data_IF_920939200299
#
_entry.id   IF_920939200299
#
_cell.length_a   1.000
_cell.length_b   1.000
_cell.length_c   1.000
_cell.angle_alpha   90.00
_cell.angle_beta   90.00
_cell.angle_gamma   90.00
#
_symmetry.space_group_name_H-M   'P 1'
#
loop_
_entity.id
_entity.type
_entity.pdbx_description
1 polymer ?
#
# COMPACT_ATOMS: atom_id res chain seq x y z
N UNK A 1 -10.52 17.16 17.27
CA UNK A 1 -10.60 16.02 15.81
C UNK A 1 -10.02 14.62 15.91
N UNK A 2 -10.58 13.28 16.01
CA UNK A 2 -10.11 12.40 15.71
C UNK A 2 -9.82 12.48 14.28
N UNK A 3 -8.70 12.18 14.28
CA UNK A 3 -8.20 11.94 12.69
C UNK A 3 -8.93 10.37 11.98
N UNK A 4 -10.35 10.75 11.11
CA UNK A 4 -10.81 9.49 10.77
C UNK A 4 -9.66 8.64 10.08
N UNK A 5 -10.09 7.05 10.75
CA UNK A 5 -9.46 6.29 9.58
C UNK A 5 -9.21 6.08 8.15
N UNK A 6 -8.46 5.84 7.70
CA UNK A 6 -8.63 6.01 5.98
C UNK A 6 -9.47 4.94 5.55
N UNK A 7 -9.74 4.02 6.11
CA UNK A 7 -11.23 3.06 6.16
C UNK A 7 -12.25 3.98 6.30
N UNK A 8 -12.68 5.23 7.24
CA UNK A 8 -13.74 5.43 7.57
C UNK A 8 -13.91 6.91 6.28
N UNK A 9 -12.62 7.10 5.80
CA UNK A 9 -12.97 8.21 4.66
C UNK A 9 -13.10 7.86 3.49
N UNK A 10 -12.83 5.96 3.10
CA UNK A 10 -13.36 4.51 2.08
C UNK A 10 -14.94 5.24 2.54
N UNK A 11 -15.40 4.66 3.58
CA UNK A 11 -17.21 4.74 3.77
C UNK A 11 -17.58 5.91 3.05
N UNK A 12 -17.05 6.54 3.85
CA UNK A 12 -17.51 8.38 3.29
C UNK A 12 -17.91 8.57 1.75
N UNK A 13 -16.96 8.46 1.45
CA UNK A 13 -16.79 8.75 -0.31
C UNK A 13 -17.57 7.54 -0.88
N UNK A 14 -17.73 6.12 -0.36
CA UNK A 14 -18.76 5.06 -0.81
C UNK A 14 -20.32 5.70 -0.40
N UNK A 15 -20.60 6.19 0.60
CA UNK A 15 -21.38 6.71 0.90
C UNK A 15 -22.29 7.77 0.05
N UNK A 16 -21.13 8.75 -0.62
CA UNK A 16 -21.18 9.54 -1.56
C UNK A 16 -22.02 9.09 -3.03
N UNK A 17 -21.05 8.16 -3.48
CA UNK A 17 -21.46 7.50 -4.42
C UNK A 17 -22.85 6.53 -4.49
N UNK A 18 -22.81 6.12 -3.32
CA UNK A 18 -24.27 5.25 -3.20
C UNK A 18 -25.46 5.43 -3.05
N UNK A 19 -25.47 7.14 -2.36
CA UNK A 19 -26.63 7.46 -1.89
C UNK A 19 -27.24 8.60 -3.62
N UNK A 20 -28.42 8.78 -3.32
CA UNK A 20 -28.56 10.36 -4.64
C UNK A 20 -28.00 11.30 -4.28
N UNK A 21 -28.08 11.76 -5.57
CA UNK A 21 -28.38 11.60 -6.92
C UNK A 21 -27.51 10.60 -7.95
N UNK A 22 -26.12 9.54 -6.92
CA UNK A 22 -25.71 8.95 -8.17
C UNK A 22 -26.31 7.45 -8.02
N UNK A 23 -26.45 6.90 -6.77
CA UNK A 23 -27.39 5.76 -6.27
C UNK A 23 -25.98 4.77 -7.62
N UNK A 24 -24.60 4.39 -7.27
CA UNK A 24 -23.77 3.19 -7.47
C UNK A 24 -23.86 2.18 -7.12
N UNK A 25 -23.31 1.44 -7.10
CA UNK A 25 -23.73 0.38 -6.38
C UNK A 25 -22.02 -0.07 -5.28
N UNK A 26 -21.05 0.76 -6.12
CA UNK A 26 -19.88 1.39 -4.72
C UNK A 26 -19.73 1.83 -5.10
N UNK A 27 -18.50 2.18 -4.17
CA UNK A 27 -16.83 3.56 -4.72
C UNK A 27 -16.83 3.17 -5.62
N UNK A 28 -16.36 4.82 -6.45
CA UNK A 28 -16.19 4.49 -7.79
C UNK A 28 -14.88 4.39 -8.05
N UNK A 29 -13.93 4.09 -7.21
CA UNK A 29 -12.37 4.69 -7.00
C UNK A 29 -12.32 3.03 -6.83
N UNK A 30 -10.62 2.64 -7.08
CA UNK A 30 -10.03 0.81 -6.82
C UNK A 30 -9.15 1.34 -5.20
N UNK A 31 -8.17 3.02 -5.73
CA UNK A 31 -7.81 3.20 -4.30
C UNK A 31 -8.01 4.85 -3.72
N UNK A 32 -7.75 4.88 -2.58
CA UNK A 32 -7.82 5.81 -2.02
C UNK A 32 -6.32 6.37 -0.89
N UNK A 33 -5.53 7.44 -1.44
CA UNK A 33 -4.88 7.71 -0.50
C UNK A 33 -4.93 8.81 0.29
N UNK A 34 -5.00 8.37 2.12
CA UNK A 34 -5.49 9.43 2.78
C UNK A 34 -3.81 10.58 3.15
N UNK A 35 -4.46 10.95 3.56
CA UNK A 35 -3.65 12.75 4.29
C UNK A 35 -2.33 12.43 5.20
N UNK A 36 -2.82 11.47 5.50
CA UNK A 36 -1.23 10.18 6.18
C UNK A 36 -0.59 9.79 5.88
N UNK A 37 -0.88 9.41 4.52
CA UNK A 37 -0.12 8.62 3.07
C UNK A 37 -0.34 6.88 3.30
N UNK A 38 -1.65 6.60 4.22
CA UNK A 38 -2.22 5.55 3.86
C UNK A 38 -3.04 4.80 2.66
N UNK A 39 -2.84 4.13 2.06
CA UNK A 39 -3.53 3.43 0.95
C UNK A 39 -4.86 2.52 1.86
N UNK A 40 -5.92 2.70 0.94
CA UNK A 40 -7.09 1.56 1.18
C UNK A 40 -7.27 0.96 -0.32
N UNK A 41 -7.66 0.12 -0.61
CA UNK A 41 -8.54 -0.49 -1.60
C UNK A 41 -10.09 -0.10 -1.29
N UNK A 42 -10.65 0.10 -2.03
CA UNK A 42 -12.20 0.24 -2.35
C UNK A 42 -12.69 -0.46 -3.78
N UNK A 43 -12.81 -0.26 -4.86
CA UNK A 43 -13.54 -1.44 -5.77
C UNK A 43 -12.31 -2.38 -5.71
N UNK A 44 -12.90 -3.73 -6.07
CA UNK A 44 -11.66 -4.87 -6.83
C UNK A 44 -11.25 -4.04 -7.71
N UNK A 45 -10.29 -4.37 -8.14
CA UNK A 45 -8.90 -3.69 -9.90
C UNK A 45 -10.04 -4.44 -11.33
N UNK A 46 -10.50 -5.62 -10.25
CA UNK A 46 -10.63 -6.33 -11.68
C UNK A 46 -12.45 -5.96 -12.33
N UNK A 47 -12.86 -5.00 -11.50
CA UNK A 47 -14.40 -4.68 -11.38
C UNK A 47 -14.29 -3.24 -12.00
N UNK A 48 -14.94 -2.88 -13.44
CA UNK A 48 -14.91 -1.53 -13.96
C UNK A 48 -15.45 -0.63 -12.82
N UNK A 49 -14.28 0.79 -12.65
CA UNK A 49 -15.04 2.11 -11.64
C UNK A 49 -15.63 2.97 -12.22
N UNK A 50 -16.27 3.68 -12.00
CA UNK A 50 -16.95 4.98 -11.62
C UNK A 50 -16.40 6.07 -11.59
N UNK A 51 -15.00 6.45 -12.16
CA UNK A 51 -14.61 7.58 -11.48
C UNK A 51 -13.92 8.33 -13.27
N UNK A 52 -14.19 7.71 -14.56
CA UNK A 52 -13.21 8.08 -15.99
C UNK A 52 -14.73 7.83 -16.67
N UNK A 53 -15.65 8.91 -17.27
CA UNK A 53 -16.62 8.39 -17.68
C UNK A 53 -15.96 8.11 -19.76
N UNK A 54 -16.45 6.71 -20.26
CA UNK A 54 -15.40 6.82 -21.30
C UNK A 54 -14.43 5.81 -21.19
N UNK A 55 -13.61 5.75 -19.74
CA UNK A 55 -12.66 4.97 -19.72
C UNK A 55 -12.86 4.01 -18.30
N UNK A 56 -13.59 3.77 -17.64
CA UNK A 56 -13.79 2.97 -16.04
C UNK A 56 -13.42 1.56 -16.68
N UNK A 57 -13.71 1.08 -17.70
CA UNK A 57 -13.17 -0.51 -18.23
C UNK A 57 -11.83 -1.07 -18.30
N UNK A 58 -11.31 0.13 -18.30
CA UNK A 58 -9.81 0.27 -19.27
C UNK A 58 -8.72 0.63 -18.51
N UNK A 59 -8.99 1.48 -17.10
CA UNK A 59 -8.44 1.98 -16.02
C UNK A 59 -8.73 2.21 -14.61
N UNK A 60 -7.51 2.11 -13.91
CA UNK A 60 -7.45 2.28 -12.67
C UNK A 60 -7.71 3.43 -12.29
N UNK A 61 -8.49 4.17 -11.21
CA UNK A 61 -8.83 5.37 -10.80
C UNK A 61 -8.54 5.13 -9.14
N UNK A 62 -7.71 6.20 -8.82
CA UNK A 62 -6.83 6.67 -7.56
C UNK A 62 -7.38 7.68 -7.15
N UNK A 63 -8.10 7.79 -6.09
CA UNK A 63 -8.52 9.39 -5.15
C UNK A 63 -7.45 9.67 -4.06
N UNK A 64 -7.43 11.26 -4.20
CA UNK A 64 -6.42 11.71 -3.15
C UNK A 64 -7.48 12.62 -2.10
N UNK A 65 -7.12 12.49 -1.01
CA UNK A 65 -8.57 12.79 -0.23
C UNK A 65 -7.78 14.16 0.07
N UNK A 66 -8.77 15.24 -0.16
CA UNK A 66 -8.04 16.94 0.15
C UNK A 66 -8.14 17.45 -1.61
N UNK A 67 -7.68 18.32 -1.87
CA UNK A 67 -7.82 18.96 -2.47
C UNK A 67 -8.84 20.43 -3.21
N UNK A 68 -9.60 20.37 -2.05
CA UNK A 68 -10.19 21.12 -1.87
C UNK A 68 -9.89 22.57 -2.47
N UNK A 69 -10.79 23.53 -3.58
CA UNK A 69 -10.07 24.67 -3.60
C UNK A 69 -8.97 24.73 -4.91
N UNK A 70 -8.99 23.86 -5.28
CA UNK A 70 -7.52 23.38 -6.46
C UNK A 70 -7.51 23.88 -7.92
N UNK A 71 -6.94 24.33 -8.49
CA UNK A 71 -6.80 24.68 -9.91
C UNK A 71 -5.90 23.44 -10.48
N UNK A 72 -6.48 23.65 -12.09
CA UNK A 72 -5.61 22.17 -12.53
C UNK A 72 -3.80 22.58 -13.05
N UNK A 73 -3.55 23.27 -12.44
CA UNK A 73 -2.13 23.66 -12.30
C UNK A 73 -0.96 24.36 -11.46
N UNK A 74 -1.79 24.27 -10.38
CA UNK A 74 -1.63 23.83 -8.68
C UNK A 74 0.05 23.13 -8.79
N UNK A 75 0.69 23.41 -7.61
CA UNK A 75 1.75 22.53 -7.29
C UNK A 75 0.96 21.35 -6.50
N UNK A 76 1.27 20.26 -6.55
CA UNK A 76 0.56 19.45 -6.02
C UNK A 76 0.78 18.97 -4.03
N UNK A 77 2.34 19.41 -3.90
CA UNK A 77 2.44 20.40 -2.39
C UNK A 77 1.41 21.33 -1.90
N UNK A 78 0.86 21.97 -2.58
CA UNK A 78 0.13 23.33 -2.35
C UNK A 78 -0.87 22.59 -1.37
N UNK A 79 -1.79 21.59 -2.17
CA UNK A 79 -2.89 20.49 -1.30
C UNK A 79 -3.19 19.66 -0.99
N UNK A 80 -1.59 18.28 -1.05
CA UNK A 80 -1.25 17.19 -0.19
C UNK A 80 -0.25 17.45 0.30
N UNK A 81 -0.02 16.46 1.33
CA UNK A 81 1.03 16.30 1.80
C UNK A 81 1.96 15.21 1.88
N UNK A 82 3.43 15.95 1.83
CA UNK A 82 4.96 15.46 1.38
C UNK A 82 4.39 13.51 1.35
N UNK A 83 4.10 12.98 2.66
CA UNK A 83 4.15 11.55 3.14
C UNK A 83 2.61 11.03 2.39
N UNK A 84 1.12 11.33 2.07
CA UNK A 84 0.64 11.31 0.63
C UNK A 84 1.04 10.98 -0.62
N UNK A 85 1.79 12.44 -0.63
CA UNK A 85 2.48 12.32 -2.53
C UNK A 85 3.59 11.01 -2.51
N UNK A 86 4.20 10.86 -1.25
CA UNK A 86 5.00 9.53 -1.51
C UNK A 86 4.08 8.07 -1.79
N UNK A 87 3.34 8.47 -1.03
CA UNK A 87 2.53 6.91 -0.76
C UNK A 87 1.88 6.79 -2.24
N UNK A 88 1.57 7.86 -2.88
CA UNK A 88 0.74 8.11 -4.36
C UNK A 88 1.82 7.45 -5.10
N UNK A 89 3.02 7.97 -5.07
CA UNK A 89 4.08 7.80 -6.25
C UNK A 89 4.18 5.95 -5.99
N UNK A 90 4.52 5.40 -4.83
CA UNK A 90 4.60 4.16 -4.61
C UNK A 90 3.40 3.59 -5.10
N UNK A 91 2.06 4.11 -5.29
CA UNK A 91 1.37 2.54 -5.40
C UNK A 91 1.24 3.15 -7.29
N UNK A 92 1.31 4.24 -7.33
CA UNK A 92 1.53 3.87 -9.13
C UNK A 92 2.72 3.18 -9.69
N UNK A 93 3.84 3.13 -8.92
CA UNK A 93 4.91 1.94 -9.16
C UNK A 93 4.39 0.90 -9.17
N UNK A 94 4.07 0.96 -8.52
CA UNK A 94 3.45 -1.40 -8.27
C UNK A 94 2.44 -0.99 -9.13
N UNK A 95 1.45 -0.08 -9.61
CA UNK A 95 0.31 -0.86 -10.36
C UNK A 95 0.79 -0.58 -11.86
N UNK A 96 2.03 0.30 -12.33
CA UNK A 96 3.08 0.30 -13.79
C UNK A 96 3.66 -1.06 -13.51
N UNK A 97 4.53 -1.47 -12.49
CA UNK A 97 5.00 -3.11 -12.43
C UNK A 97 3.72 -4.21 -12.85
N UNK A 98 2.68 -4.07 -11.95
CA UNK A 98 1.65 -5.11 -11.74
C UNK A 98 0.61 -5.12 -13.50
N UNK A 99 0.73 -4.69 -13.90
CA UNK A 99 -0.23 -3.93 -14.74
C UNK A 99 0.25 -3.73 -16.24
N UNK A 100 2.27 -3.37 -16.11
CA UNK A 100 2.75 -3.10 -17.33
C UNK A 100 1.78 -1.68 -18.31
N UNK A 101 2.14 -0.44 -17.07
CA UNK A 101 1.22 0.62 -17.63
C UNK A 101 2.69 1.78 -17.75
N UNK A 102 2.52 2.14 -19.12
CA UNK A 102 3.22 3.31 -19.31
C UNK A 102 3.21 4.53 -18.40
N UNK A 103 4.51 5.44 -18.55
CA UNK A 103 4.18 6.40 -17.86
C UNK A 103 3.41 7.43 -18.29
N UNK A 104 3.04 7.72 -19.38
CA UNK A 104 2.35 8.41 -20.66
C UNK A 104 0.64 8.08 -20.14
N UNK A 105 0.00 6.57 -19.57
CA UNK A 105 -0.83 6.46 -19.52
C UNK A 105 -1.09 6.50 -17.99
N UNK A 106 -0.44 7.22 -17.08
CA UNK A 106 -0.44 7.68 -15.77
C UNK A 106 -1.37 9.31 -15.64
N UNK A 107 -2.19 9.44 -15.85
CA UNK A 107 -2.69 10.83 -16.27
C UNK A 107 -4.34 11.05 -15.15
N UNK A 108 -4.13 12.93 -14.86
CA UNK A 108 -4.67 13.20 -13.77
C UNK A 108 -6.55 13.25 -14.92
N UNK A 109 -7.83 13.52 -13.90
CA UNK A 109 -8.80 13.31 -14.44
C UNK A 109 -8.96 15.01 -15.13
N UNK A 110 -7.95 15.69 -14.69
CA UNK A 110 -7.88 17.24 -15.92
C UNK A 110 -7.23 17.07 -16.94
N UNK A 111 -6.28 15.37 -17.31
CA UNK A 111 -5.58 15.31 -18.58
C UNK A 111 -6.57 14.76 -20.06
N UNK A 112 -5.48 14.65 -20.42
CA UNK A 112 -5.90 14.05 -22.09
C UNK A 112 -5.50 12.90 -22.56
N UNK A 113 -6.54 12.39 -23.33
CA UNK A 113 -6.18 11.08 -23.98
C UNK A 113 -6.11 11.16 -25.11
N UNK A 114 -5.06 10.54 -25.95
CA UNK A 114 -5.20 11.04 -27.26
C UNK A 114 -5.46 12.31 -27.84
N UNK A 115 -5.25 13.47 -27.36
CA UNK A 115 -5.48 14.37 -27.87
C UNK A 115 -7.01 14.90 -27.00
N UNK A 116 -8.07 14.35 -26.71
CA UNK A 116 -9.53 14.42 -26.01
C UNK A 116 -8.95 14.55 -24.71
N UNK A 117 -9.86 15.69 -23.52
CA UNK A 117 -9.85 16.04 -22.16
C UNK A 117 -10.69 14.68 -21.81
N UNK A 118 -10.18 14.05 -21.21
CA UNK A 118 -11.34 13.37 -19.82
C UNK A 118 -12.25 14.17 -19.67
N UNK A 119 -12.17 15.28 -18.70
CA UNK A 119 -13.13 16.08 -18.01
C UNK A 119 -12.88 17.38 -18.09
N UNK A 120 -13.70 18.57 -17.71
CA UNK A 120 -13.76 19.85 -17.23
C UNK A 120 -13.41 19.80 -16.16
N UNK A 121 -13.16 19.16 -15.32
CA UNK A 121 -12.75 19.28 -13.91
C UNK A 121 -11.28 19.66 -13.75
N UNK A 122 -10.75 20.22 -12.26
CA UNK A 122 -9.29 20.71 -12.17
C UNK A 122 -9.28 19.26 -11.45
N UNK A 123 -9.60 18.21 -11.08
CA UNK A 123 -9.43 17.57 -10.31
C UNK A 123 -8.10 16.72 -11.22
N UNK A 124 -6.91 16.49 -10.38
CA UNK A 124 -6.55 16.51 -8.92
C UNK A 124 -5.86 17.68 -8.47
N UNK A 125 -6.00 18.56 -9.32
CA UNK A 125 -5.26 20.11 -8.85
C UNK A 125 -3.74 20.38 -9.05
N UNK A 126 -3.58 19.55 -9.88
CA UNK A 126 -2.10 19.75 -10.44
C UNK A 126 -1.82 18.51 -11.73
N UNK A 127 -0.91 18.89 -12.58
CA UNK A 127 -0.27 18.29 -13.59
C UNK A 127 0.29 16.97 -13.47
N UNK A 128 -0.67 15.75 -13.16
CA UNK A 128 -0.03 14.47 -12.94
C UNK A 128 1.59 14.14 -13.92
N UNK A 129 1.89 14.25 -15.06
CA UNK A 129 2.33 13.90 -15.78
C UNK A 129 4.04 14.55 -15.11
N UNK A 130 3.60 15.78 -14.99
CA UNK A 130 4.58 16.94 -14.64
C UNK A 130 5.12 16.40 -13.48
N UNK A 131 4.25 16.49 -12.29
CA UNK A 131 4.96 15.75 -11.31
C UNK A 131 5.27 14.24 -10.95
N UNK A 132 5.08 13.69 -11.59
CA UNK A 132 5.48 12.32 -11.85
C UNK A 132 6.92 12.15 -12.14
N UNK A 133 7.38 12.92 -13.03
CA UNK A 133 8.49 13.25 -13.88
C UNK A 133 9.43 14.03 -12.47
N UNK A 134 9.11 14.57 -12.19
CA UNK A 134 10.08 15.56 -10.96
C UNK A 134 10.15 14.48 -9.76
N UNK A 135 9.30 13.51 -9.60
CA UNK A 135 9.16 12.93 -8.85
C UNK A 135 10.36 11.76 -9.17
N UNK A 136 10.51 11.36 -10.25
CA UNK A 136 11.35 10.11 -10.90
C UNK A 136 12.77 10.82 -10.69
N UNK A 137 12.93 12.04 -11.22
CA UNK A 137 14.40 12.67 -11.09
C UNK A 137 14.78 12.61 -9.68
N UNK A 138 13.85 13.24 -8.46
CA UNK A 138 14.25 12.89 -7.14
C UNK A 138 14.50 11.59 -7.19
N UNK A 139 13.88 10.72 -7.26
CA UNK A 139 14.51 9.48 -6.91
C UNK A 139 15.82 9.07 -7.28
N UNK A 140 15.94 9.34 -8.70
CA UNK A 140 17.02 9.13 -9.69
C UNK A 140 18.50 9.63 -8.75
N UNK A 141 18.27 10.71 -8.06
CA UNK A 141 19.40 11.56 -7.39
C UNK A 141 19.48 11.01 -5.57
N UNK A 142 18.46 10.92 -5.21
CA UNK A 142 18.41 9.79 -3.71
C UNK A 142 18.97 8.36 -4.15
N UNK A 143 20.59 8.05 -3.86
CA UNK A 143 20.72 7.09 -3.76
C UNK A 143 19.75 5.90 -3.15
N UNK A 144 18.99 5.26 -3.66
CA UNK A 144 18.00 4.30 -2.80
C UNK A 144 18.94 3.66 -2.03
N UNK A 145 18.69 3.69 -0.41
CA UNK A 145 19.28 2.97 0.55
C UNK A 145 19.12 1.34 0.32
N UNK A 146 20.42 0.55 0.22
CA UNK A 146 20.98 -0.43 -0.37
C UNK A 146 19.64 -1.13 0.86
N UNK A 147 18.83 -2.21 0.14
CA UNK A 147 18.09 -2.96 0.51
C UNK A 147 18.66 -3.97 1.53
N UNK A 148 18.68 -4.22 2.84
CA UNK A 148 19.65 -5.10 3.34
C UNK A 148 18.91 -6.52 3.31
N UNK A 149 19.85 -7.05 3.05
CA UNK A 149 19.32 -8.59 2.74
C UNK A 149 19.01 -9.54 3.83
N UNK A 150 17.82 -10.68 3.68
CA UNK A 150 16.87 -10.36 5.04
C UNK A 150 17.69 -11.33 5.74
N UNK A 151 18.79 -12.03 5.91
CA UNK A 151 20.26 -12.35 6.29
C UNK A 151 20.51 -11.52 7.50
N UNK A 152 20.02 -10.22 7.24
CA UNK A 152 21.05 -9.21 7.82
C UNK A 152 19.88 -8.78 8.45
N UNK A 153 18.83 -8.58 8.87
CA UNK A 153 17.56 -8.24 9.63
C UNK A 153 17.98 -8.74 10.90
N UNK A 154 17.54 -7.88 11.35
CA UNK A 154 17.73 -7.51 13.08
C UNK A 154 16.63 -9.25 13.63
N UNK A 155 15.41 -8.64 12.90
CA UNK A 155 14.13 -9.49 13.26
C UNK A 155 14.53 -11.12 13.10
N UNK A 156 14.83 -11.75 11.89
CA UNK A 156 15.47 -12.68 11.44
C UNK A 156 16.63 -13.35 12.08
N UNK A 157 17.29 -12.57 12.13
CA UNK A 157 18.67 -13.06 12.97
C UNK A 157 18.10 -13.07 14.50
N UNK A 158 17.41 -12.49 15.32
CA UNK A 158 16.74 -12.76 16.58
C UNK A 158 15.73 -14.11 16.67
N UNK A 159 15.07 -14.41 15.68
CA UNK A 159 13.90 -15.50 15.71
C UNK A 159 14.37 -16.68 15.06
N UNK A 160 15.77 -16.78 14.59
CA UNK A 160 16.75 -18.02 14.47
C UNK A 160 17.40 -17.94 15.58
N UNK A 161 18.32 -17.15 16.23
CA UNK A 161 18.70 -16.84 17.92
C UNK A 161 17.50 -17.64 18.86
N UNK A 162 16.25 -17.30 18.66
CA UNK A 162 15.59 -17.90 19.75
C UNK A 162 15.03 -19.24 19.44
N UNK A 163 15.10 -19.54 18.11
CA UNK A 163 14.62 -21.30 18.02
C UNK A 163 15.81 -21.54 18.15
N UNK A 164 16.62 -21.91 17.65
CA UNK A 164 18.01 -22.45 18.31
C UNK A 164 17.90 -22.29 20.16
N UNK A 165 18.21 -21.42 20.74
CA UNK A 165 17.79 -21.35 22.19
C UNK A 165 16.87 -22.22 22.91
N UNK A 166 15.96 -22.24 22.26
CA UNK A 166 14.63 -22.65 22.65
C UNK A 166 14.89 -24.07 22.48
N UNK A 167 15.71 -25.00 21.55
CA UNK A 167 16.04 -26.77 21.42
C UNK A 167 16.82 -26.62 22.71
N UNK A 168 18.21 -26.16 22.56
CA UNK A 168 19.05 -26.25 23.78
C UNK A 168 18.23 -26.31 25.10
N UNK A 169 18.12 -24.78 25.16
CA UNK A 169 17.58 -25.06 26.83
C UNK A 169 16.46 -26.47 27.47
N UNK A 170 15.62 -26.77 25.87
CA UNK A 170 14.99 -27.70 26.38
C UNK A 170 15.46 -28.84 26.36
N UNK A 171 16.65 -29.44 25.97
CA UNK A 171 17.17 -30.96 25.84
C UNK A 171 17.92 -30.92 27.05
N UNK A 172 18.35 -29.38 27.95
CA UNK A 172 19.03 -29.53 29.17
C UNK A 172 17.98 -29.62 30.78
N UNK A 173 16.84 -29.30 30.24
CA UNK A 173 15.67 -29.35 31.20
C UNK A 173 15.23 -30.84 31.58
N UNK A 174 15.16 -31.26 30.39
CA UNK A 174 14.52 -32.55 30.10
C UNK A 174 15.46 -33.91 31.17
N UNK A 175 16.20 -33.68 31.22
CA UNK A 175 17.57 -34.90 32.00
C UNK A 175 16.57 -34.61 33.67
N UNK A 176 15.84 -35.93 34.07
CA UNK A 176 15.66 -36.19 35.33
C UNK A 176 14.15 -35.63 35.18
N UNK A 177 13.14 -35.52 34.88
CA UNK A 177 12.16 -35.08 34.06
C UNK A 177 10.89 -36.41 33.93
N UNK A 178 9.99 -36.53 34.64
CA UNK A 178 9.01 -37.67 34.22
C UNK A 178 8.90 -37.67 32.94
N UNK A 179 7.94 -38.92 32.39
CA UNK A 179 7.50 -38.53 30.85
C UNK A 179 6.52 -37.55 30.49
N UNK A 180 5.74 -37.13 31.12
CA UNK A 180 4.58 -36.42 30.99
C UNK A 180 5.42 -35.02 30.77
N UNK A 181 5.73 -34.70 31.71
CA UNK A 181 6.18 -33.20 31.72
C UNK A 181 7.37 -33.10 30.52
N UNK A 182 8.27 -34.00 30.26
CA UNK A 182 8.92 -33.78 29.24
C UNK A 182 7.83 -33.77 27.44
N UNK A 183 6.72 -34.54 27.63
CA UNK A 183 6.00 -34.27 26.44
C UNK A 183 5.46 -32.85 26.52
N UNK A 184 5.30 -32.24 27.41
CA UNK A 184 4.98 -30.56 27.86
C UNK A 184 5.69 -29.98 27.27
N UNK A 185 7.17 -29.89 27.73
CA UNK A 185 7.96 -29.69 27.24
C UNK A 185 8.36 -29.02 25.65
N UNK A 186 8.19 -30.64 25.18
CA UNK A 186 8.62 -30.75 23.59
C UNK A 186 7.25 -29.89 23.09
N UNK A 187 6.08 -29.94 23.42
CA UNK A 187 4.61 -28.98 22.66
C UNK A 187 5.03 -27.96 23.00
N UNK A 188 5.29 -27.62 23.94
CA UNK A 188 5.89 -25.81 23.71
C UNK A 188 6.92 -25.54 22.59
N UNK A 189 8.12 -26.02 22.96
CA UNK A 189 9.07 -25.94 22.07
C UNK A 189 8.79 -26.60 20.40
N UNK A 190 7.99 -26.97 20.36
CA UNK A 190 6.92 -27.12 18.65
C UNK A 190 6.71 -25.95 18.75
N UNK A 191 5.56 -25.35 19.39
CA UNK A 191 5.26 -24.30 18.66
C UNK A 191 5.74 -22.88 18.48
N UNK A 192 6.73 -22.45 19.76
CA UNK A 192 7.81 -21.64 19.37
C UNK A 192 8.34 -21.66 18.23
N UNK A 193 8.89 -23.03 18.04
CA UNK A 193 9.94 -23.05 16.55
C UNK A 193 8.92 -22.60 15.25
N UNK A 194 7.01 -23.24 14.92
CA UNK A 194 6.34 -22.72 14.50
C UNK A 194 6.03 -21.52 14.15
N UNK A 195 5.93 -20.69 15.25
CA UNK A 195 5.59 -19.91 15.76
C UNK A 195 6.84 -18.56 14.58
N UNK A 196 8.23 -19.23 15.19
CA UNK A 196 9.69 -18.67 14.28
C UNK A 196 9.41 -18.72 12.91
N UNK A 197 9.11 -19.91 12.38
CA UNK A 197 9.18 -20.02 10.79
C UNK A 197 7.86 -19.09 10.32
N UNK A 198 6.80 -19.06 11.29
CA UNK A 198 5.35 -18.37 10.74
C UNK A 198 6.14 -16.72 10.28
N UNK A 199 6.64 -16.34 11.52
CA UNK A 199 7.12 -14.95 11.23
C UNK A 199 8.16 -14.95 10.22
N UNK A 200 9.15 -15.71 10.39
CA UNK A 200 10.18 -15.50 9.15
C UNK A 200 9.51 -15.49 8.00
N UNK A 201 8.59 -16.64 7.75
CA UNK A 201 7.71 -16.68 6.23
C UNK A 201 7.10 -15.25 5.71
N UNK A 202 6.00 -14.70 6.77
CA UNK A 202 5.53 -13.61 6.48
C UNK A 202 6.75 -12.67 6.23
N UNK A 203 7.82 -11.92 7.20
CA UNK A 203 8.89 -11.57 6.84
C UNK A 203 9.55 -11.05 5.54
N UNK A 204 9.71 -12.70 5.00
CA UNK A 204 10.24 -12.91 3.77
C UNK A 204 9.21 -12.78 2.58
N UNK A 205 8.35 -12.79 2.68
CA UNK A 205 6.60 -12.46 1.83
C UNK A 205 6.95 -11.22 2.04
N UNK A 206 6.50 -10.44 2.87
CA UNK A 206 6.41 -9.13 2.63
C UNK A 206 8.04 -8.06 2.19
N UNK A 207 9.13 -9.13 2.19
CA UNK A 207 10.27 -8.52 1.85
C UNK A 207 10.56 -8.48 0.08
N UNK A 208 9.66 -10.35 -0.29
CA UNK A 208 9.89 -10.51 -1.93
C UNK A 208 8.25 -9.61 -2.82
N UNK A 209 7.07 -9.01 -1.64
CA UNK A 209 6.33 -8.28 -2.14
C UNK A 209 6.46 -6.62 -2.15
N UNK A 210 7.50 -6.61 -1.62
CA UNK A 210 8.26 -4.81 -1.74
C UNK A 210 7.13 -4.44 -0.07
N UNK A 211 6.84 -4.90 0.61
CA UNK A 211 5.78 -4.67 2.10
C UNK A 211 6.72 -4.22 3.09
N UNK A 212 6.74 -2.78 3.42
CA UNK A 212 7.98 -2.28 4.32
C UNK A 212 7.39 -2.02 5.95
#
# INVERSE_FOLDING_TARGET
>A
MEKNSINDQVKEVEKWHTTPPRNWQSIGYHFVVGRNGEVAQGRPVEKSGAHAKGYNKSSIGVALVGGFGSDADDLAQDHFTPVQLAALYELIKNLQGNYNIPNANVIGHNGQINGKRISNKACPGFRVQKWLAGMSLSEATVKKPERTKPTQSKTVKASAATAVASVGTAATAMSGMDQFAQYIILGFVGVSILLCIYIMRERLKAWTEGWH
#
